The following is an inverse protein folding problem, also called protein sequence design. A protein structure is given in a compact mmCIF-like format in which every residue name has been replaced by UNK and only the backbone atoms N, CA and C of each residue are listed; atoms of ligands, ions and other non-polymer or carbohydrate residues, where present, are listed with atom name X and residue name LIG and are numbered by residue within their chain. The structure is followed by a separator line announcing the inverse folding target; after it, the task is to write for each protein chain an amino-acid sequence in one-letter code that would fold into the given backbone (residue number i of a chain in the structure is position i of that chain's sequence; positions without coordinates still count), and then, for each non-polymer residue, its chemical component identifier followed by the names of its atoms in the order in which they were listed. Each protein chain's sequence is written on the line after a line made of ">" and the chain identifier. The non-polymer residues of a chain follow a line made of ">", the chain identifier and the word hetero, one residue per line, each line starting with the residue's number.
data_IF_164720985101
#
_entry.id   IF_164720985101
#
_cell.length_a   1.000
_cell.length_b   1.000
_cell.length_c   1.000
_cell.angle_alpha   90.00
_cell.angle_beta   90.00
_cell.angle_gamma   90.00
#
_symmetry.space_group_name_H-M   'P 1'
#
loop_
_entity.id
_entity.type
_entity.pdbx_description
1 polymer ?
#
# COMPACT_ATOMS: atom_id res chain seq x y z
N UNK A 1 -23.61 -26.66 -5.16
CA UNK A 1 -22.57 -26.37 -5.65
C UNK A 1 -21.48 -25.35 -4.74
N UNK A 2 -20.76 -25.61 -3.81
CA UNK A 2 -20.04 -24.63 -2.92
C UNK A 2 -20.91 -24.98 -1.48
N UNK A 3 -21.06 -25.92 -0.53
CA UNK A 3 -20.77 -25.72 0.61
C UNK A 3 -19.90 -27.02 1.52
N UNK A 4 -20.05 -26.44 2.73
CA UNK A 4 -19.17 -26.69 3.83
C UNK A 4 -19.33 -28.54 4.06
N UNK A 5 -20.05 -28.97 3.31
CA UNK A 5 -19.70 -30.40 3.18
C UNK A 5 -19.38 -30.91 1.43
N UNK A 6 -18.24 -31.64 1.43
CA UNK A 6 -17.79 -32.24 0.08
C UNK A 6 -18.25 -30.99 -1.30
N UNK A 7 -17.91 -29.89 -1.22
CA UNK A 7 -17.82 -28.94 -2.41
C UNK A 7 -16.64 -29.23 -3.48
N UNK A 8 -16.05 -29.36 -4.67
CA UNK A 8 -14.79 -29.70 -5.60
C UNK A 8 -13.88 -28.60 -5.22
N UNK A 9 -14.38 -26.92 -4.31
CA UNK A 9 -13.09 -26.11 -4.45
C UNK A 9 -12.91 -26.22 -2.47
N UNK A 10 -11.72 -26.82 -2.43
CA UNK A 10 -11.14 -26.41 -0.74
C UNK A 10 -11.52 -25.08 -0.40
N UNK A 11 -12.26 -24.78 0.57
CA UNK A 11 -12.84 -23.61 1.20
C UNK A 11 -11.09 -23.45 2.46
N UNK A 12 -9.82 -22.69 1.64
CA UNK A 12 -8.39 -22.28 2.36
C UNK A 12 -9.19 -21.20 3.71
N UNK A 13 -9.68 -21.99 4.95
CA UNK A 13 -10.21 -20.95 6.05
C UNK A 13 -10.45 -19.72 5.71
N UNK A 14 -11.75 -19.22 5.13
CA UNK A 14 -12.15 -17.63 6.05
C UNK A 14 -11.68 -16.39 4.84
N UNK A 15 -10.10 -16.42 4.18
CA UNK A 15 -9.77 -15.72 3.96
C UNK A 15 -9.66 -15.31 2.11
N UNK A 16 -9.80 -16.68 1.71
CA UNK A 16 -9.21 -16.70 0.16
C UNK A 16 -10.27 -17.63 -0.02
N UNK A 17 -11.64 -16.91 -0.47
CA UNK A 17 -12.80 -17.18 -1.45
C UNK A 17 -12.13 -17.25 -2.94
N UNK A 18 -13.00 -17.98 -3.65
CA UNK A 18 -12.63 -17.45 -5.18
C UNK A 18 -13.23 -16.62 -5.30
N UNK A 19 -14.48 -16.06 -5.60
CA UNK A 19 -14.82 -14.66 -5.67
C UNK A 19 -14.08 -13.92 -4.70
N UNK A 20 -13.48 -13.57 -3.74
CA UNK A 20 -12.70 -12.40 -3.10
C UNK A 20 -11.65 -12.67 -4.41
N UNK A 21 -10.92 -13.74 -4.64
CA UNK A 21 -9.65 -13.55 -4.93
C UNK A 21 -10.10 -12.86 -6.76
N UNK A 22 -11.13 -13.11 -7.34
CA UNK A 22 -11.19 -12.86 -8.54
C UNK A 22 -11.71 -11.37 -8.16
N UNK A 23 -12.68 -10.66 -7.52
CA UNK A 23 -12.77 -9.69 -7.24
C UNK A 23 -11.19 -8.58 -6.95
N UNK A 24 -10.53 -8.88 -5.80
CA UNK A 24 -9.68 -8.66 -5.67
C UNK A 24 -8.53 -8.29 -7.01
N UNK A 25 -8.57 -9.26 -7.63
CA UNK A 25 -7.13 -9.31 -9.14
C UNK A 25 -7.86 -8.49 -9.91
N UNK A 26 -9.45 -8.74 -10.38
CA UNK A 26 -10.24 -7.91 -11.17
C UNK A 26 -9.73 -6.35 -10.75
N UNK A 27 -9.73 -5.80 -9.92
CA UNK A 27 -9.67 -4.23 -9.26
C UNK A 27 -8.34 -4.20 -9.04
N UNK A 28 -7.40 -5.05 -8.96
CA UNK A 28 -5.53 -4.97 -9.13
C UNK A 28 -5.66 -4.73 -10.75
N UNK A 29 -5.89 -5.30 -11.56
CA UNK A 29 -5.90 -5.15 -12.95
C UNK A 29 -6.62 -3.76 -13.54
N UNK A 30 -7.74 -3.46 -13.11
CA UNK A 30 -8.30 -2.06 -13.20
C UNK A 30 -7.39 -1.04 -12.78
N UNK A 31 -6.92 -0.67 -11.71
CA UNK A 31 -6.09 -0.19 -11.43
C UNK A 31 -4.66 -0.24 -11.90
N UNK A 32 -4.37 -0.77 -12.28
CA UNK A 32 -2.71 -1.21 -13.29
C UNK A 32 -3.33 -0.52 -14.33
N UNK A 33 -4.19 -0.98 -15.00
CA UNK A 33 -4.61 -0.14 -16.40
C UNK A 33 -4.76 1.56 -16.03
N UNK A 34 -5.27 1.40 -15.17
CA UNK A 34 -5.67 3.09 -14.95
C UNK A 34 -3.95 3.67 -14.89
N UNK A 35 -3.31 3.51 -13.57
CA UNK A 35 -1.88 4.17 -14.10
C UNK A 35 -1.34 3.97 -15.17
N UNK A 36 -1.33 2.88 -15.69
CA UNK A 36 -0.55 2.61 -17.38
C UNK A 36 -1.17 3.86 -17.90
N UNK A 37 -2.48 3.69 -17.91
CA UNK A 37 -3.01 5.01 -18.99
C UNK A 37 -2.72 6.05 -18.83
N UNK A 38 -2.16 6.72 -17.55
CA UNK A 38 -1.75 8.04 -17.33
C UNK A 38 0.00 7.98 -17.23
N UNK A 39 0.55 7.03 -16.59
CA UNK A 39 1.98 6.94 -16.71
C UNK A 39 2.36 6.78 -17.99
N UNK A 40 1.76 5.66 -18.86
CA UNK A 40 2.54 4.89 -19.58
C UNK A 40 1.98 5.44 -21.14
N UNK A 41 0.74 5.64 -20.91
CA UNK A 41 0.17 6.48 -22.43
C UNK A 41 0.18 8.12 -23.02
N UNK A 42 -0.59 8.59 -21.64
CA UNK A 42 -0.85 9.78 -21.21
C UNK A 42 0.41 10.73 -21.36
N UNK A 43 1.24 9.81 -20.43
CA UNK A 43 2.68 10.50 -20.29
C UNK A 43 2.56 12.11 -19.19
N UNK A 44 1.82 12.01 -18.58
CA UNK A 44 1.49 13.34 -17.45
C UNK A 44 1.97 13.48 -16.28
N UNK A 45 2.59 11.51 -15.81
CA UNK A 45 2.85 11.40 -14.61
C UNK A 45 4.20 10.42 -14.89
N UNK A 46 4.87 10.51 -14.06
CA UNK A 46 6.30 10.16 -13.98
C UNK A 46 6.57 9.10 -13.08
N UNK A 47 4.84 8.83 -12.13
CA UNK A 47 4.81 8.04 -10.87
C UNK A 47 5.20 7.80 -9.62
N UNK A 48 5.68 9.07 -9.73
CA UNK A 48 6.45 9.93 -8.29
C UNK A 48 5.34 10.23 -7.03
N UNK A 49 5.14 9.53 -6.05
CA UNK A 49 6.07 9.12 -5.28
C UNK A 49 5.60 8.06 -5.48
N UNK A 50 4.82 6.86 -6.06
CA UNK A 50 4.30 6.07 -5.61
C UNK A 50 5.43 4.88 -5.80
N UNK A 51 6.22 5.04 -6.91
CA UNK A 51 7.42 4.21 -7.15
C UNK A 51 8.25 3.95 -6.64
N UNK A 52 8.40 5.17 -5.88
CA UNK A 52 9.63 5.45 -4.54
C UNK A 52 9.47 4.99 -3.50
N UNK A 53 8.20 4.91 -3.11
CA UNK A 53 7.31 3.92 -2.17
C UNK A 53 7.51 2.79 -2.39
N UNK A 54 7.14 2.02 -3.49
CA UNK A 54 7.04 0.69 -4.03
C UNK A 54 8.24 -0.15 -4.24
N UNK A 55 9.74 0.52 -4.91
CA UNK A 55 10.54 0.06 -4.96
C UNK A 55 11.27 -0.14 -3.20
N UNK A 56 11.05 0.57 -2.68
CA UNK A 56 11.60 0.41 -0.78
C UNK A 56 10.30 -0.27 0.12
N UNK A 57 9.25 -0.66 -0.48
CA UNK A 57 8.20 -1.08 0.36
C UNK A 57 8.14 -2.08 1.57
N UNK A 58 9.15 -3.08 1.82
CA UNK A 58 9.57 -3.45 2.92
C UNK A 58 10.42 -3.08 3.72
N UNK A 59 11.34 -2.06 3.29
CA UNK A 59 11.93 -0.97 4.17
C UNK A 59 10.69 0.24 4.60
N UNK A 60 9.72 0.36 4.25
CA UNK A 60 9.11 1.79 4.71
C UNK A 60 7.91 0.77 5.69
N UNK A 61 7.75 -0.51 5.19
CA UNK A 61 7.05 -1.31 6.02
C UNK A 61 7.28 -1.79 7.43
N UNK A 62 8.63 -2.02 7.48
CA UNK A 62 9.09 -2.60 8.24
C UNK A 62 9.58 -1.22 9.75
N UNK A 63 10.21 0.06 8.95
CA UNK A 63 10.54 1.50 8.97
C UNK A 63 8.89 1.88 10.15
N UNK A 64 7.63 1.28 9.63
CA UNK A 64 6.40 2.37 9.77
C UNK A 64 6.29 1.50 11.07
N UNK A 65 6.10 -0.15 11.51
CA UNK A 65 6.05 -0.74 12.98
C UNK A 65 7.01 -0.66 13.44
N UNK A 66 8.28 0.08 13.37
CA UNK A 66 9.79 0.38 14.23
C UNK A 66 9.54 1.68 14.88
N UNK A 67 8.32 2.58 14.08
CA UNK A 67 8.41 3.73 13.94
C UNK A 67 7.15 4.33 14.94
N UNK A 68 6.12 3.19 14.45
CA UNK A 68 4.72 3.40 15.34
C UNK A 68 4.31 4.85 16.06
N UNK A 69 4.87 4.35 17.03
CA UNK A 69 5.21 5.38 17.88
C UNK A 69 5.59 6.81 18.35
N UNK A 70 6.27 7.09 17.11
CA UNK A 70 7.49 8.33 17.08
C UNK A 70 7.08 9.31 16.35
N UNK A 71 6.89 10.66 16.88
CA UNK A 71 6.71 11.43 15.80
C UNK A 71 7.94 11.49 14.89
N UNK A 72 7.84 11.80 13.92
CA UNK A 72 6.21 12.19 12.84
C UNK A 72 5.21 10.99 12.39
N UNK A 73 5.77 9.67 12.41
CA UNK A 73 4.92 8.72 12.05
C UNK A 73 4.44 8.54 12.29
N UNK A 74 3.86 8.84 13.75
CA UNK A 74 3.20 7.77 14.44
C UNK A 74 2.83 8.87 16.05
N UNK A 75 1.80 9.58 16.64
CA UNK A 75 1.60 10.09 17.51
C UNK A 75 0.28 9.91 18.35
N UNK A 76 0.51 10.35 19.76
CA UNK A 76 -0.63 10.83 20.16
C UNK A 76 -1.52 11.70 19.94
N UNK A 77 -2.82 11.63 19.63
CA UNK A 77 -3.85 12.73 18.54
C UNK A 77 -4.92 12.78 19.64
N UNK A 78 -5.46 13.76 19.82
CA UNK A 78 -6.58 13.51 20.54
C UNK A 78 -7.53 12.94 19.48
N UNK A 79 -9.32 12.68 20.06
CA UNK A 79 -9.71 11.04 19.33
C UNK A 79 -10.38 12.24 18.40
N UNK A 80 -10.48 13.60 17.80
CA UNK A 80 -11.25 14.46 17.02
C UNK A 80 -10.61 14.13 15.21
N UNK A 81 -11.74 13.80 14.39
CA UNK A 81 -11.47 13.51 13.23
C UNK A 81 -10.57 14.20 12.16
N UNK A 82 -10.81 15.76 12.69
CA UNK A 82 -9.31 16.16 12.30
C UNK A 82 -7.95 16.18 12.84
N UNK A 83 -8.13 16.26 13.52
CA UNK A 83 -6.33 15.54 14.40
C UNK A 83 -5.88 14.49 13.62
N UNK A 84 -6.71 13.39 13.84
CA UNK A 84 -6.49 11.89 13.14
C UNK A 84 -6.19 12.00 11.91
N UNK A 85 -6.64 12.86 11.12
CA UNK A 85 -6.61 12.60 9.47
C UNK A 85 -4.99 13.68 9.56
N UNK A 86 -4.90 14.94 10.61
CA UNK A 86 -3.84 14.96 10.59
C UNK A 86 -1.94 14.64 10.79
N UNK A 87 -2.37 13.58 11.34
CA UNK A 87 -1.30 12.68 11.93
C UNK A 87 -1.01 11.74 11.05
N UNK A 88 -1.96 11.20 10.37
CA UNK A 88 -1.91 10.32 9.16
C UNK A 88 -1.09 10.62 7.91
N UNK A 89 -2.42 11.99 7.52
CA UNK A 89 -1.60 12.63 6.65
C UNK A 89 0.06 13.16 6.88
N UNK A 90 0.19 13.93 7.74
CA UNK A 90 2.02 13.76 8.17
C UNK A 90 2.97 12.71 8.35
N UNK A 91 2.01 11.54 8.66
CA UNK A 91 2.80 10.43 9.01
C UNK A 91 3.22 10.09 7.00
N UNK A 92 1.82 10.01 6.34
CA UNK A 92 2.71 9.95 4.92
C UNK A 92 3.54 10.42 4.23
N UNK A 93 3.03 12.04 4.17
CA UNK A 93 4.12 12.88 3.96
C UNK A 93 5.11 12.98 4.21
N UNK A 94 5.71 12.02 5.36
CA UNK A 94 7.16 11.60 6.32
C UNK A 94 7.65 10.59 5.34
N UNK A 95 7.03 9.28 5.15
CA UNK A 95 7.55 8.06 4.46
C UNK A 95 7.59 8.15 3.12
N UNK A 96 6.74 8.99 2.28
CA UNK A 96 7.05 9.69 1.13
C UNK A 96 8.85 10.46 0.77
N UNK A 97 8.70 11.10 1.85
CA UNK A 97 10.00 11.83 1.92
C UNK A 97 11.09 11.12 2.10
N UNK A 98 11.08 9.99 3.04
CA UNK A 98 11.88 9.14 3.63
C UNK A 98 12.06 8.01 2.19
N UNK A 99 11.25 7.24 1.57
CA UNK A 99 10.67 6.79 -0.02
C UNK A 99 11.63 7.41 -0.62
N UNK A 100 11.44 8.96 -1.24
CA UNK A 100 11.99 9.78 -1.82
C UNK A 100 13.36 9.62 -1.49
N UNK A 101 13.83 9.61 -0.38
CA UNK A 101 15.49 10.32 -0.23
C UNK A 101 16.56 8.67 -0.54
N UNK A 102 15.36 7.73 -0.34
CA UNK A 102 16.21 6.49 -0.41
C UNK A 102 16.10 6.27 -2.36
N UNK A 103 15.59 6.38 -3.01
CA UNK A 103 15.45 6.03 -4.51
C UNK A 103 15.70 7.41 -4.63
N UNK A 104 16.74 8.35 -4.58
CA UNK A 104 17.46 9.44 -4.60
C UNK A 104 19.03 8.55 -4.59
N UNK A 105 19.15 7.86 -3.25
CA UNK A 105 20.31 7.79 -2.95
C UNK A 105 21.11 6.19 -3.54
N UNK A 106 19.89 5.62 -4.53
CA UNK A 106 19.72 4.67 -5.20
C UNK A 106 19.92 2.98 -3.91
N UNK A 107 19.23 3.12 -2.78
CA UNK A 107 19.36 2.39 -1.70
C UNK A 107 17.57 1.78 -2.11
N UNK A 108 17.63 0.49 -2.53
CA UNK A 108 16.48 -0.33 -2.98
C UNK A 108 16.61 -1.42 -1.84
N UNK A 109 16.43 -2.22 -0.70
CA UNK A 109 15.78 -2.86 0.19
C UNK A 109 15.34 -3.61 -0.51
N UNK A 110 15.58 -5.10 -1.20
CA UNK A 110 15.28 -5.93 -1.80
C UNK A 110 15.23 -7.24 -0.61
N UNK A 111 14.89 -8.07 -0.34
CA UNK A 111 15.09 -9.54 0.24
C UNK A 111 14.15 -10.98 -0.60
#
# INVERSE_FOLDING_TARGET
>A
GGSVHGGPVPMNKNLWSPSFVLVLGGAAFLLLAGVYGVVDVAQVWQGMPLRAVGMNSIAIYVGHETFAGYFPFGFSTPSNHAALLSSHLIGVVCWCCVAHHMYKNKCFLAI
#
